data_IF_151640884655
#
_entry.id   IF_151640884655
#
_cell.length_a   1.000
_cell.length_b   1.000
_cell.length_c   1.000
_cell.angle_alpha   90.00
_cell.angle_beta   90.00
_cell.angle_gamma   90.00
#
_symmetry.space_group_name_H-M   'P 1'
#
loop_
_entity.id
_entity.type
_entity.pdbx_description
1 polymer ?
#
# COMPACT_ATOMS: atom_id res chain seq x y z
N UNK A 1 -6.83 -2.76 2.70
CA UNK A 1 -6.43 -2.89 1.49
C UNK A 1 -5.77 -1.90 1.05
N UNK A 2 -6.03 -0.92 0.93
CA UNK A 2 -5.43 0.60 0.26
C UNK A 2 -4.25 0.71 1.02
N UNK A 3 -4.31 0.97 2.50
CA UNK A 3 -3.36 1.21 3.51
C UNK A 3 -1.99 0.65 3.31
N UNK A 4 -2.37 -0.90 3.13
CA UNK A 4 -0.32 -1.49 3.04
C UNK A 4 -0.17 -1.61 1.81
N UNK A 5 -1.29 -0.97 0.64
CA UNK A 5 -0.79 -0.91 -0.99
C UNK A 5 0.06 0.83 -0.79
N UNK A 6 -0.76 1.81 -0.06
CA UNK A 6 0.16 2.64 0.00
C UNK A 6 1.44 3.09 0.76
N UNK A 7 1.51 2.15 1.77
CA UNK A 7 2.85 2.07 2.63
C UNK A 7 3.83 1.15 2.01
N UNK A 8 3.10 -0.13 1.32
CA UNK A 8 3.77 -0.95 0.20
C UNK A 8 4.56 -0.67 -0.90
N UNK A 9 3.56 -0.04 -2.09
CA UNK A 9 4.48 0.62 -3.00
C UNK A 9 4.85 2.02 -3.08
N UNK A 10 3.69 2.83 -2.47
CA UNK A 10 3.65 4.41 -2.84
C UNK A 10 4.51 4.88 -1.58
N UNK A 11 4.99 4.08 -0.77
CA UNK A 11 5.62 4.33 0.11
C UNK A 11 5.15 5.80 1.06
N UNK A 12 3.96 5.81 1.09
CA UNK A 12 3.28 6.62 1.80
C UNK A 12 3.17 6.03 3.24
N UNK A 13 4.02 6.81 4.11
CA UNK A 13 3.87 5.82 5.50
C UNK A 13 4.03 7.12 6.64
N UNK A 14 3.00 7.72 6.36
CA UNK A 14 3.12 9.24 7.26
C UNK A 14 0.96 9.33 7.53
N UNK A 15 0.91 9.36 8.53
CA UNK A 15 -0.97 9.62 8.89
C UNK A 15 -1.47 10.44 7.54
N UNK A 16 -1.36 11.69 7.61
CA UNK A 16 -2.10 12.49 6.41
C UNK A 16 -1.70 12.52 5.44
N UNK A 17 -0.83 11.89 4.92
CA UNK A 17 -0.02 10.95 3.53
C UNK A 17 -0.83 9.97 3.15
N UNK A 18 -1.23 9.13 4.17
CA UNK A 18 -2.28 7.94 4.06
C UNK A 18 -3.75 8.71 3.51
N UNK A 19 -4.06 9.55 4.60
CA UNK A 19 -5.09 10.38 4.58
C UNK A 19 -5.63 10.56 3.20
N UNK A 20 -4.93 11.32 2.65
CA UNK A 20 -4.85 12.35 1.74
C UNK A 20 -4.51 11.37 0.49
N UNK A 21 -3.76 10.60 0.50
CA UNK A 21 -4.07 9.34 -1.04
C UNK A 21 -5.53 8.48 -0.55
N UNK A 22 -6.00 8.34 0.33
CA UNK A 22 -7.42 7.57 -0.07
C UNK A 22 -9.13 8.26 0.10
N UNK A 23 -9.22 8.66 -1.08
CA UNK A 23 -10.21 9.79 -1.01
C UNK A 23 -11.47 9.21 -0.32
N UNK A 24 -12.27 10.22 0.57
CA UNK A 24 -13.46 9.48 1.13
C UNK A 24 -12.91 8.57 2.28
N UNK A 25 -11.61 8.82 2.83
CA UNK A 25 -11.67 8.06 4.35
C UNK A 25 -11.67 8.97 5.23
N UNK A 26 -12.06 8.92 6.32
CA UNK A 26 -11.82 9.67 6.99
C UNK A 26 -10.76 9.60 8.53
N UNK A 27 -10.13 10.20 9.07
CA UNK A 27 -9.45 10.23 10.44
C UNK A 27 -9.58 9.17 11.13
N UNK A 28 -10.71 9.21 11.70
CA UNK A 28 -11.30 8.43 13.02
C UNK A 28 -11.47 6.87 12.17
N UNK A 29 -12.01 6.52 10.81
CA UNK A 29 -11.28 5.48 10.37
C UNK A 29 -10.00 4.56 9.98
N UNK A 30 -8.93 5.93 9.74
CA UNK A 30 -7.91 5.61 9.13
C UNK A 30 -6.79 5.31 10.44
N UNK A 31 -7.48 5.75 11.43
CA UNK A 31 -6.78 5.40 13.11
C UNK A 31 -7.29 4.12 13.05
N UNK A 32 -8.70 3.78 13.00
CA UNK A 32 -8.81 2.68 13.66
C UNK A 32 -8.62 1.12 12.77
N UNK A 33 -8.18 1.87 11.33
CA UNK A 33 -7.70 0.65 10.65
C UNK A 33 -6.46 0.54 10.86
N UNK A 34 -5.81 1.76 11.23
CA UNK A 34 -4.05 1.47 11.15
C UNK A 34 -3.77 0.43 12.61
N UNK A 35 -4.76 0.97 13.80
CA UNK A 35 -4.54 -0.18 15.17
C UNK A 35 -4.68 -1.77 14.82
N UNK A 36 -6.04 -1.67 14.17
CA UNK A 36 -6.39 -3.06 13.50
C UNK A 36 -4.82 -3.80 12.77
N UNK A 37 -4.56 -3.31 11.68
CA UNK A 37 -3.16 -3.77 11.18
C UNK A 37 -1.81 -3.81 12.18
N UNK A 38 -1.95 -2.86 13.02
CA UNK A 38 -0.72 -3.46 13.89
C UNK A 38 -1.25 -4.43 14.96
N UNK A 39 -2.47 -4.46 15.58
CA UNK A 39 -2.81 -5.41 16.63
C UNK A 39 -2.48 -6.91 15.91
N UNK A 40 -3.09 -7.33 14.35
CA UNK A 40 -2.79 -8.16 13.71
C UNK A 40 -1.52 -8.21 12.92
N UNK A 41 -0.12 -7.57 13.21
CA UNK A 41 0.99 -7.39 13.00
C UNK A 41 1.26 -7.13 11.34
N UNK A 42 0.15 -6.84 10.58
CA UNK A 42 0.43 -6.76 9.08
C UNK A 42 1.40 -4.91 8.90
N UNK A 43 1.56 -4.30 9.99
CA UNK A 43 2.07 -3.30 10.15
C UNK A 43 2.65 -2.77 11.63
N UNK A 44 3.76 -2.02 11.60
CA UNK A 44 4.55 -1.26 12.79
C UNK A 44 3.95 0.18 12.76
N UNK A 45 4.25 0.77 13.97
CA UNK A 45 4.44 2.24 14.41
C UNK A 45 5.76 2.41 14.92
N UNK A 46 6.26 2.90 13.61
CA UNK A 46 8.11 3.61 14.22
C UNK A 46 7.86 5.22 14.62
N UNK A 47 8.02 5.39 15.92
CA UNK A 47 8.79 6.48 15.90
C UNK A 47 9.60 7.09 16.25
N UNK A 48 10.62 8.27 14.97
CA UNK A 48 11.76 8.89 15.34
C UNK A 48 12.49 9.20 16.57
N UNK A 49 13.64 8.81 16.78
CA UNK A 49 14.38 9.09 18.15
C UNK A 49 14.62 10.54 18.31
N UNK A 50 15.06 11.45 17.08
CA UNK A 50 15.46 12.81 16.85
C UNK A 50 13.74 13.91 16.46
N UNK A 51 14.18 15.16 16.85
CA UNK A 51 13.51 15.90 16.55
C UNK A 51 13.22 16.51 15.21
N UNK A 52 12.38 16.73 14.50
CA UNK A 52 10.91 16.50 15.11
C UNK A 52 10.54 15.03 15.01
N UNK A 53 10.17 14.62 16.19
CA UNK A 53 9.63 13.25 16.48
C UNK A 53 8.36 12.62 15.88
N UNK A 54 8.86 12.26 14.64
CA UNK A 54 7.68 11.74 13.47
C UNK A 54 7.26 10.15 13.99
N UNK A 55 5.98 10.07 13.45
CA UNK A 55 5.33 8.81 13.27
C UNK A 55 5.29 8.48 12.11
N UNK A 56 5.76 7.17 11.74
CA UNK A 56 5.40 6.51 10.23
C UNK A 56 5.03 4.88 10.54
N UNK A 57 4.47 4.35 9.49
CA UNK A 57 3.71 2.92 9.56
C UNK A 57 4.77 2.30 8.29
N UNK A 58 5.48 1.08 9.08
CA UNK A 58 6.24 -0.03 8.37
C UNK A 58 5.25 -1.14 7.81
N UNK A 59 5.73 -1.87 7.28
CA UNK A 59 5.32 -3.33 6.73
C UNK A 59 5.95 -4.02 7.46
N UNK A 60 5.38 -4.42 8.47
CA UNK A 60 6.33 -6.84 9.13
C UNK A 60 6.30 -7.25 7.81
N UNK A 61 7.02 -8.08 8.47
CA UNK A 61 7.50 -9.52 7.39
C UNK A 61 5.62 -9.79 7.01
N UNK A 62 4.82 -10.15 7.89
CA UNK A 62 3.13 -10.32 7.68
C UNK A 62 2.59 -9.48 6.88
N UNK A 63 3.10 -8.02 6.69
CA UNK A 63 2.36 -7.43 5.75
C UNK A 63 3.24 -7.24 4.42
N UNK A 64 4.69 -7.30 4.11
CA UNK A 64 5.58 -7.74 2.91
C UNK A 64 4.46 -9.01 2.49
N UNK A 65 4.52 -10.19 3.08
CA UNK A 65 3.61 -11.48 2.42
C UNK A 65 2.53 -10.89 1.54
N UNK A 66 1.73 -10.29 2.27
CA UNK A 66 0.35 -8.99 1.14
C UNK A 66 0.55 -8.68 -0.06
N UNK A 67 2.16 -8.40 -0.63
CA UNK A 67 1.98 -7.52 -1.53
C UNK A 67 2.16 -7.86 -3.06
N UNK A 68 2.40 -9.63 -3.13
CA UNK A 68 2.36 -10.32 -4.60
C UNK A 68 0.80 -10.29 -4.87
N UNK A 69 -0.19 -10.65 -3.55
CA UNK A 69 -1.62 -10.66 -3.79
C UNK A 69 -1.82 -9.55 -4.03
N UNK A 70 -1.86 -8.41 -3.74
CA UNK A 70 -2.24 -7.26 -3.97
C UNK A 70 -1.74 -7.28 -5.54
N UNK A 71 -0.37 -7.39 -6.08
CA UNK A 71 0.19 -7.38 -7.51
C UNK A 71 -1.03 -8.46 -8.09
N UNK A 72 -1.18 -9.23 -7.57
CA UNK A 72 -2.37 -10.50 -8.88
C UNK A 72 -3.78 -9.31 -8.98
N UNK A 73 -4.42 -8.94 -7.65
CA UNK A 73 -5.06 -8.38 -7.53
C UNK A 73 -5.02 -7.37 -8.45
N UNK A 74 -4.36 -6.43 -8.95
CA UNK A 74 -3.94 -5.21 -9.62
C UNK A 74 -4.16 -5.96 -11.37
N UNK A 75 -3.84 -7.10 -11.61
CA UNK A 75 -3.27 -7.38 -12.51
C UNK A 75 -5.11 -7.95 -12.76
N UNK A 76 -5.45 -8.42 -12.32
CA UNK A 76 -6.72 -9.13 -12.27
C UNK A 76 -7.42 -7.79 -12.54
N UNK A 77 -7.76 -6.38 -12.07
CA UNK A 77 -8.77 -5.72 -12.50
C UNK A 77 -8.12 -4.57 -13.53
N UNK A 78 -6.96 -4.70 -13.64
CA UNK A 78 -6.44 -4.66 -15.14
C UNK A 78 -6.77 -4.85 -16.42
N UNK A 79 -7.44 -6.54 -16.55
CA UNK A 79 -7.29 -6.91 -17.14
C UNK A 79 -8.89 -7.48 -17.59
N UNK A 80 -9.65 -7.22 -16.74
CA UNK A 80 -11.34 -7.10 -16.40
C UNK A 80 -12.39 -6.02 -16.21
N UNK A 81 -11.62 -5.10 -15.98
CA UNK A 81 -11.83 -3.92 -15.26
C UNK A 81 -11.26 -2.61 -15.57
N UNK A 82 -11.07 -2.55 -16.60
CA UNK A 82 -10.35 -1.37 -17.29
C UNK A 82 -10.50 -0.24 -17.45
N UNK A 83 -12.26 -0.52 -17.73
CA UNK A 83 -13.62 0.53 -17.44
C UNK A 83 -13.43 1.88 -17.04
N UNK A 84 -13.10 0.66 -15.63
CA UNK A 84 -12.89 1.60 -14.04
C UNK A 84 -11.71 1.98 -13.63
N UNK A 85 -11.47 1.62 -14.00
CA UNK A 85 -9.96 1.32 -13.52
C UNK A 85 -8.52 2.46 -13.91
N UNK A 86 -8.90 2.64 -15.43
CA UNK A 86 -8.55 3.82 -16.13
C UNK A 86 -9.11 4.57 -16.81
N UNK A 87 -8.77 5.84 -17.28
CA UNK A 87 -9.21 7.30 -17.81
C UNK A 87 -9.78 6.45 -18.82
N UNK A 88 -8.49 6.57 -19.85
CA UNK A 88 -8.64 5.87 -21.36
C UNK A 88 -9.63 4.41 -21.52
N UNK A 89 -9.86 3.56 -20.43
CA UNK A 89 -10.98 2.31 -20.65
C UNK A 89 -9.40 1.15 -20.93
N UNK A 90 -8.58 1.18 -21.42
CA UNK A 90 -7.84 0.13 -21.77
C UNK A 90 -6.85 -1.13 -20.52
N UNK A 91 -6.76 -1.78 -20.63
CA UNK A 91 -5.86 -2.79 -20.03
C UNK A 91 -4.49 -2.46 -20.09
N UNK A 92 -3.94 -2.79 -18.78
CA UNK A 92 -1.98 -2.52 -18.72
C UNK A 92 -1.43 -3.68 -18.09
N UNK A 93 0.04 -4.03 -18.78
CA UNK A 93 0.62 -4.49 -17.84
C UNK A 93 1.16 -4.58 -16.68
N UNK A 94 1.33 -5.39 -15.81
CA UNK A 94 2.19 -4.95 -14.27
C UNK A 94 3.23 -4.23 -14.66
N UNK A 95 3.97 -4.12 -15.68
CA UNK A 95 4.69 -3.17 -16.15
C UNK A 95 4.39 -1.78 -15.99
N UNK A 96 2.97 -1.74 -16.86
CA UNK A 96 2.90 -0.06 -16.99
C UNK A 96 1.95 0.45 -15.86
N UNK A 97 1.60 -0.74 -15.10
CA UNK A 97 1.40 -0.34 -13.58
C UNK A 97 2.24 0.77 -12.86
N UNK A 98 3.05 -0.69 -12.64
CA UNK A 98 4.26 -0.43 -11.68
C UNK A 98 5.71 -0.79 -12.45
N UNK A 99 6.24 0.51 -12.94
CA UNK A 99 7.70 0.49 -13.48
C UNK A 99 8.75 -0.14 -12.84
N UNK A 100 9.08 -0.68 -13.08
CA UNK A 100 10.21 -2.11 -12.91
C UNK A 100 11.13 -1.62 -11.64
N UNK A 101 11.16 -0.96 -10.78
CA UNK A 101 11.75 -0.77 -9.55
C UNK A 101 11.26 -1.54 -8.13
N UNK A 102 10.08 -1.15 -8.00
CA UNK A 102 9.38 -1.57 -6.98
C UNK A 102 8.40 -2.92 -6.76
N UNK A 103 7.79 -3.34 -8.46
CA UNK A 103 7.84 -4.61 -8.37
C UNK A 103 8.46 -6.28 -8.02
N UNK A 104 9.69 -6.08 -9.10
CA UNK A 104 10.64 -6.82 -8.75
C UNK A 104 11.11 -6.46 -7.51
N UNK A 105 11.62 -5.69 -6.32
CA UNK A 105 11.92 -6.07 -5.42
C UNK A 105 10.82 -6.37 -3.97
N UNK A 106 9.32 -7.07 -4.48
CA UNK A 106 8.44 -6.79 -3.21
C UNK A 106 8.18 -8.51 -4.19
N UNK A 107 8.57 -9.19 -5.25
CA UNK A 107 8.23 -10.78 -5.94
C UNK A 107 9.40 -11.65 -5.36
N UNK A 108 10.50 -10.61 -5.49
CA UNK A 108 12.00 -11.09 -5.33
C UNK A 108 12.73 -11.13 -3.55
N UNK A 109 11.41 -10.43 -2.88
CA UNK A 109 11.59 -10.63 -1.39
C UNK A 109 11.00 -11.89 -0.66
N UNK A 110 10.53 -13.01 -1.64
CA UNK A 110 10.13 -14.24 -1.40
C UNK A 110 11.31 -15.00 -1.42
N UNK A 111 12.25 -15.23 -0.46
CA UNK A 111 13.19 -16.30 -0.03
C UNK A 111 12.66 -17.15 1.06
#
# INVERSE_FOLDING_TARGET
MLILRDIGFLKIVRFNRILESIPGLTPRVLSMRLRELEDEGFIECVGGKKQPIMVVWRLTEKGRDTMPILIQLTAFGSKWHSDIVFEDKRPRTLNEIFPQHEARRIMMGIR
#
